data_IF_654972331429
#
_entry.id   IF_654972331429
#
_cell.length_a   1.000
_cell.length_b   1.000
_cell.length_c   1.000
_cell.angle_alpha   90.00
_cell.angle_beta   90.00
_cell.angle_gamma   90.00
#
_symmetry.space_group_name_H-M   'P 1'
#
loop_
_entity.id
_entity.type
_entity.pdbx_description
1 polymer ?
#
# COMPACT_ATOMS: atom_id res chain seq x y z
N UNK A 1 -9.77 -4.06 -12.84
CA UNK A 1 -10.41 -3.73 -11.98
C UNK A 1 -11.44 -3.17 -11.59
N UNK A 2 -12.56 -3.48 -11.20
CA UNK A 2 -13.81 -2.73 -10.67
C UNK A 2 -14.28 -3.06 -9.23
N UNK A 3 -14.69 -2.24 -8.56
CA UNK A 3 -15.38 -2.54 -6.95
C UNK A 3 -15.04 -3.95 -6.83
N UNK A 4 -16.28 -5.11 -7.35
CA UNK A 4 -16.24 -6.09 -7.11
C UNK A 4 -15.05 -7.16 -7.08
N UNK A 5 -14.14 -7.05 -7.79
CA UNK A 5 -12.76 -7.39 -8.03
C UNK A 5 -12.01 -6.90 -6.95
N UNK A 6 -11.89 -5.82 -6.74
CA UNK A 6 -11.30 -5.42 -5.62
C UNK A 6 -11.86 -6.12 -4.10
N UNK A 7 -13.12 -6.12 -3.85
CA UNK A 7 -13.44 -6.69 -2.61
C UNK A 7 -13.11 -8.12 -2.70
N UNK A 8 -13.05 -8.50 -3.83
CA UNK A 8 -12.78 -9.90 -3.86
C UNK A 8 -11.34 -10.34 -3.61
N UNK A 9 -10.63 -9.24 -3.82
CA UNK A 9 -8.73 -9.35 -3.20
C UNK A 9 -9.11 -9.24 -2.17
N UNK A 10 -10.29 -8.37 -1.15
CA UNK A 10 -9.83 -8.33 0.17
C UNK A 10 -10.20 -9.00 0.78
N UNK A 11 -11.16 -9.66 0.42
CA UNK A 11 -11.49 -10.89 1.21
C UNK A 11 -10.49 -12.22 0.88
N UNK A 12 -9.77 -12.26 -0.16
CA UNK A 12 -8.95 -13.37 -0.13
C UNK A 12 -7.62 -12.99 -0.04
N UNK A 13 -6.57 -11.97 -0.05
CA UNK A 13 -5.62 -11.37 0.47
C UNK A 13 -5.18 -10.41 1.71
N UNK A 14 -6.30 -9.49 2.01
CA UNK A 14 -6.19 -8.42 3.57
C UNK A 14 -6.73 -9.48 4.72
N UNK A 15 -7.65 -10.60 4.28
CA UNK A 15 -7.95 -10.98 5.39
C UNK A 15 -7.60 -12.77 5.74
N UNK A 16 -6.17 -13.22 4.36
CA UNK A 16 -5.72 -14.33 4.71
C UNK A 16 -4.16 -13.41 5.14
N UNK A 17 -3.95 -12.53 5.16
CA UNK A 17 -2.86 -11.83 5.58
C UNK A 17 -3.06 -11.86 6.98
N UNK A 18 -4.30 -11.27 7.78
CA UNK A 18 -4.48 -11.12 8.95
C UNK A 18 -4.75 -12.62 9.42
N UNK A 19 -4.90 -13.48 9.11
CA UNK A 19 -4.67 -14.62 9.88
C UNK A 19 -3.22 -15.39 9.72
N UNK A 20 -2.89 -15.19 8.47
CA UNK A 20 -1.38 -15.44 9.08
C UNK A 20 -0.24 -14.65 10.09
N UNK A 21 -0.92 -13.50 10.08
CA UNK A 21 -0.09 -13.09 10.96
C UNK A 21 -1.07 -13.06 12.35
N UNK A 22 -2.28 -13.61 12.73
CA UNK A 22 -3.06 -13.76 13.88
C UNK A 22 -3.43 -12.50 14.07
N UNK A 23 -3.89 -11.55 13.51
CA UNK A 23 -4.34 -10.25 13.92
C UNK A 23 -5.94 -10.33 13.96
N UNK A 24 -6.50 -9.55 14.87
CA UNK A 24 -7.76 -9.53 14.47
C UNK A 24 -8.04 -8.46 13.63
N UNK A 25 -9.12 -8.01 12.77
CA UNK A 25 -9.45 -6.68 11.79
C UNK A 25 -9.81 -5.78 12.47
N UNK A 26 -9.88 -5.91 13.33
CA UNK A 26 -10.52 -4.64 14.32
C UNK A 26 -9.26 -4.33 15.55
N UNK A 27 -8.11 -4.93 15.11
CA UNK A 27 -6.95 -4.44 15.29
C UNK A 27 -6.02 -3.72 14.78
N UNK A 28 -6.40 -3.59 13.35
CA UNK A 28 -5.67 -3.02 12.21
C UNK A 28 -6.40 -1.63 12.20
N UNK A 29 -5.79 -0.94 11.47
CA UNK A 29 -5.89 0.59 11.14
C UNK A 29 -5.35 0.43 9.07
N UNK A 30 -6.45 0.11 8.30
CA UNK A 30 -6.70 0.06 7.02
C UNK A 30 -6.24 1.33 6.13
N UNK A 31 -4.98 1.31 4.62
CA UNK A 31 -5.04 2.59 4.27
C UNK A 31 -4.87 2.20 3.22
N UNK A 32 -5.86 2.99 2.28
CA UNK A 32 -5.95 3.31 0.94
C UNK A 32 -5.83 4.48 0.32
N UNK A 33 -6.21 4.65 -0.71
CA UNK A 33 -6.58 5.70 -2.00
C UNK A 33 -7.84 6.47 -2.12
N UNK A 34 -8.30 7.49 -2.53
CA UNK A 34 -9.28 7.89 -2.75
C UNK A 34 -10.12 7.48 -4.59
N UNK A 35 -9.51 6.00 -4.91
CA UNK A 35 -10.47 5.75 -6.45
C UNK A 35 -11.42 5.40 -6.06
N UNK A 36 -12.56 5.56 -6.80
CA UNK A 36 -13.69 5.44 -6.97
C UNK A 36 -14.26 3.99 -6.55
N UNK A 37 -13.25 3.02 -6.88
CA UNK A 37 -13.29 1.81 -6.87
C UNK A 37 -13.86 1.13 -5.64
N UNK A 38 -12.35 1.54 -4.64
CA UNK A 38 -11.78 1.98 -3.19
C UNK A 38 -12.65 2.45 -2.37
N UNK A 39 -13.61 3.83 -2.72
CA UNK A 39 -14.42 4.43 -2.27
C UNK A 39 -15.96 4.25 -2.61
N UNK A 40 -15.70 3.09 -3.18
CA UNK A 40 -17.53 2.76 -3.33
C UNK A 40 -18.67 1.81 -2.20
N UNK A 41 -19.67 2.30 -2.73
CA UNK A 41 -20.36 1.74 -1.49
C UNK A 41 -20.75 0.20 -0.89
N UNK A 42 -19.56 -0.63 -2.11
CA UNK A 42 -20.02 -2.18 -2.13
C UNK A 42 -18.04 -2.37 -0.97
N UNK A 43 -17.06 -1.41 -1.68
CA UNK A 43 -16.21 -1.32 -0.63
C UNK A 43 -16.22 -0.80 0.98
N UNK A 44 -16.74 0.38 0.62
CA UNK A 44 -16.85 0.58 2.17
C UNK A 44 -17.93 0.12 3.28
N UNK A 45 -18.81 -0.56 2.81
CA UNK A 45 -20.19 -1.82 3.02
C UNK A 45 -18.77 -3.09 3.82
N UNK A 46 -18.55 -3.39 3.05
CA UNK A 46 -17.63 -4.81 3.23
C UNK A 46 -16.22 -4.66 4.36
N UNK A 47 -15.57 -3.66 4.35
CA UNK A 47 -14.87 -3.33 5.51
C UNK A 47 -15.29 -3.21 6.84
N UNK A 48 -16.87 -2.09 6.22
CA UNK A 48 -17.21 -1.97 7.84
C UNK A 48 -17.95 -3.44 8.81
N UNK A 49 -18.31 -4.39 7.45
CA UNK A 49 -18.72 -5.78 8.07
C UNK A 49 -17.94 -6.25 8.70
N UNK A 50 -16.53 -6.45 8.34
CA UNK A 50 -15.03 -6.92 8.43
C UNK A 50 -14.82 -5.73 10.18
N UNK A 51 -15.66 -4.86 10.64
CA UNK A 51 -14.94 -4.07 11.62
C UNK A 51 -13.54 -4.31 11.46
N UNK A 52 -13.19 -3.68 9.95
CA UNK A 52 -11.56 -2.64 9.67
C UNK A 52 -12.18 -1.31 9.77
N UNK A 53 -11.53 -1.09 10.41
CA UNK A 53 -10.59 0.97 10.68
C UNK A 53 -10.20 1.81 9.34
N UNK A 54 -10.50 2.89 9.23
CA UNK A 54 -9.91 2.88 7.51
C UNK A 54 -9.01 4.52 8.10
N UNK A 55 -7.95 4.39 7.39
CA UNK A 55 -6.94 5.52 8.11
C UNK A 55 -7.67 6.73 6.97
N UNK A 56 -7.46 7.86 7.91
CA UNK A 56 -7.93 9.10 6.76
C UNK A 56 -6.61 9.57 5.50
N UNK A 57 -7.19 9.39 4.95
CA UNK A 57 -6.10 9.52 3.68
C UNK A 57 -6.30 10.80 2.27
N UNK A 58 -5.92 11.71 2.47
CA UNK A 58 -5.88 12.90 1.99
C UNK A 58 -6.11 12.80 -0.05
N UNK A 59 -6.81 13.56 -0.39
CA UNK A 59 -7.16 13.01 -2.02
C UNK A 59 -5.80 13.78 -2.72
N UNK A 60 -5.27 12.95 -3.16
CA UNK A 60 -3.70 13.55 -4.41
C UNK A 60 -2.63 13.51 -4.06
N UNK A 61 -2.50 12.76 -2.26
CA UNK A 61 -1.17 12.92 -1.72
C UNK A 61 -0.28 11.05 -1.48
N UNK A 62 0.27 11.34 -2.83
CA UNK A 62 0.68 9.72 -2.97
C UNK A 62 2.12 9.71 -2.19
N UNK A 63 2.66 11.20 -1.60
CA UNK A 63 3.34 11.04 -0.13
C UNK A 63 3.45 10.72 1.05
N UNK A 64 2.13 10.62 1.11
CA UNK A 64 1.29 10.09 2.21
C UNK A 64 1.15 8.52 2.17
N UNK A 65 1.68 8.11 1.29
CA UNK A 65 1.61 6.52 0.84
C UNK A 65 2.63 5.58 0.88
N UNK A 66 2.94 4.93 1.85
CA UNK A 66 3.94 3.86 1.99
C UNK A 66 4.09 2.95 1.01
N UNK A 67 3.21 2.47 0.49
CA UNK A 67 2.60 1.70 -0.36
C UNK A 67 4.01 2.38 -1.32
N UNK A 68 3.71 3.43 -1.85
CA UNK A 68 4.05 3.33 -3.28
C UNK A 68 5.72 3.98 -3.01
N UNK A 69 6.15 4.31 -2.02
CA UNK A 69 7.38 4.46 -1.74
C UNK A 69 8.25 2.79 -1.78
N UNK A 70 7.67 2.17 -1.45
CA UNK A 70 8.01 0.43 -1.52
C UNK A 70 8.11 -0.10 -2.85
N UNK A 71 6.91 0.37 -3.73
CA UNK A 71 7.11 0.02 -4.95
C UNK A 71 7.92 0.70 -5.61
N UNK A 72 8.16 2.10 -5.12
CA UNK A 72 9.58 2.74 -5.97
C UNK A 72 11.00 2.17 -5.84
N UNK A 73 11.28 1.33 -4.37
CA UNK A 73 11.91 0.55 -3.48
C UNK A 73 12.28 -0.67 -4.63
N UNK A 74 11.49 -1.31 -4.98
CA UNK A 74 11.59 -2.72 -6.02
C UNK A 74 11.52 -2.32 -6.99
N UNK A 75 11.09 -1.19 -7.91
CA UNK A 75 11.56 -0.75 -8.93
C UNK A 75 13.25 -0.32 -9.23
N UNK A 76 13.90 0.54 -7.89
CA UNK A 76 15.26 1.07 -8.23
C UNK A 76 15.77 -0.38 -8.12
N UNK A 77 15.51 -1.29 -7.46
CA UNK A 77 16.05 -2.63 -7.18
C UNK A 77 16.38 -3.79 -8.53
N UNK A 78 14.73 -3.59 -9.26
CA UNK A 78 14.69 -4.15 -10.58
C UNK A 78 15.61 -3.63 -11.64
N UNK A 79 15.59 -2.54 -11.65
CA UNK A 79 16.42 -1.66 -12.55
C UNK A 79 18.01 -1.50 -12.49
N UNK A 80 18.28 -2.02 -11.24
CA UNK A 80 19.80 -2.52 -10.62
C UNK A 80 20.01 -3.63 -11.41
N UNK A 81 19.21 -4.60 -11.82
CA UNK A 81 19.51 -6.24 -12.14
C UNK A 81 20.17 -6.53 -13.45
N UNK A 82 20.75 -7.42 -13.41
CA UNK A 82 21.73 -7.40 -14.57
C UNK A 82 21.95 -9.31 -14.70
N UNK A 83 21.50 -10.10 -16.06
CA UNK A 83 20.75 -8.96 -16.71
C UNK A 83 19.24 -8.47 -16.68
N UNK A 84 18.83 -7.70 -17.04
CA UNK A 84 17.68 -7.17 -16.93
C UNK A 84 16.30 -8.78 -17.63
N UNK A 85 15.32 -8.65 -17.06
CA UNK A 85 14.40 -9.42 -17.83
C UNK A 85 13.53 -9.30 -18.78
N UNK A 86 13.36 -10.16 -19.22
CA UNK A 86 13.31 -10.12 -21.31
C UNK A 86 11.72 -10.50 -21.65
N UNK A 87 10.95 -10.66 -20.83
CA UNK A 87 9.42 -11.42 -21.41
C UNK A 87 8.74 -10.97 -19.71
N UNK A 88 7.50 -11.35 -20.15
CA UNK A 88 6.80 -10.90 -18.29
C UNK A 88 6.61 -11.85 -17.74
N UNK A 89 7.14 -13.61 -18.19
CA UNK A 89 7.53 -14.76 -16.78
C UNK A 89 8.79 -14.26 -16.04
N UNK A 90 9.63 -13.58 -16.88
CA UNK A 90 10.80 -13.20 -16.14
C UNK A 90 10.80 -11.77 -14.86
N UNK A 91 10.20 -11.20 -15.78
CA UNK A 91 9.51 -10.07 -15.27
C UNK A 91 8.69 -10.32 -13.54
N UNK A 92 7.63 -10.93 -13.61
CA UNK A 92 7.04 -11.61 -12.18
C UNK A 92 7.47 -12.16 -11.21
N UNK A 93 8.76 -12.61 -11.82
CA UNK A 93 10.19 -13.67 -11.09
C UNK A 93 10.85 -12.54 -10.41
N UNK A 94 11.46 -11.48 -10.68
CA UNK A 94 11.95 -10.63 -10.57
C UNK A 94 11.25 -9.81 -9.21
N UNK A 95 10.41 -9.21 -9.78
CA UNK A 95 8.84 -8.56 -9.06
C UNK A 95 8.96 -9.21 -7.58
N UNK A 96 8.63 -10.48 -7.35
CA UNK A 96 8.36 -11.15 -6.46
C UNK A 96 9.51 -11.40 -5.50
N UNK A 97 11.09 -11.84 -6.20
CA UNK A 97 12.50 -11.83 -5.13
C UNK A 97 12.47 -10.18 -5.25
N UNK A 98 12.73 -9.39 -5.83
CA UNK A 98 12.57 -7.84 -5.10
C UNK A 98 11.56 -7.49 -4.05
N UNK A 99 10.39 -7.63 -4.29
CA UNK A 99 9.16 -7.56 -3.02
C UNK A 99 10.11 -7.99 -1.75
N UNK A 100 10.08 -9.70 -1.94
CA UNK A 100 10.74 -10.01 -0.63
C UNK A 100 11.94 -10.14 -0.35
N UNK A 101 12.41 -9.12 -1.17
CA UNK A 101 14.36 -8.66 -0.62
C UNK A 101 13.97 -7.82 0.26
N UNK A 102 12.60 -6.48 -0.29
CA UNK A 102 12.70 -5.29 1.02
C UNK A 102 12.96 -5.53 2.07
N UNK A 103 14.01 -4.45 2.51
CA UNK A 103 14.60 -5.01 4.03
C UNK A 103 13.74 -4.36 4.98
N UNK A 104 13.39 -4.80 5.85
CA UNK A 104 12.41 -4.59 7.14
C UNK A 104 12.69 -3.29 7.61
N UNK A 105 13.77 -2.52 7.90
CA UNK A 105 13.92 -2.03 8.35
C UNK A 105 14.06 -0.33 7.64
N UNK A 106 13.88 -0.63 6.46
CA UNK A 106 13.57 0.39 5.40
C UNK A 106 12.03 0.58 5.52
N UNK A 107 11.04 -0.44 5.31
CA UNK A 107 9.94 -0.16 5.41
C UNK A 107 9.81 -0.06 7.28
N UNK A 108 10.21 0.20 8.14
CA UNK A 108 9.75 0.44 9.23
C UNK A 108 10.38 2.01 9.44
N UNK A 109 11.47 2.32 8.67
CA UNK A 109 11.68 3.73 8.73
C UNK A 109 10.53 4.77 7.64
N UNK A 110 9.87 4.09 6.54
CA UNK A 110 8.77 5.04 6.55
C UNK A 110 7.65 5.38 6.91
N UNK A 111 7.28 3.98 8.00
CA UNK A 111 6.26 3.87 9.06
C UNK A 111 6.92 5.60 9.61
N UNK A 112 8.00 5.51 10.36
CA UNK A 112 8.26 6.46 11.37
C UNK A 112 8.22 7.59 10.87
N UNK A 113 8.45 8.18 9.31
CA UNK A 113 8.77 9.36 8.99
C UNK A 113 7.09 9.79 9.09
N UNK A 114 6.45 9.02 8.87
CA UNK A 114 4.46 9.30 8.69
C UNK A 114 4.21 10.60 9.30
N UNK A 115 4.55 10.80 10.80
CA UNK A 115 4.49 12.12 11.52
C UNK A 115 5.46 13.53 10.92
N UNK A 116 6.58 13.40 10.35
CA UNK A 116 6.94 14.71 9.37
C UNK A 116 6.72 14.44 8.32
N UNK A 117 5.81 13.30 7.52
CA UNK A 117 5.10 13.65 6.34
C UNK A 117 3.64 14.26 6.59
N UNK A 118 3.04 14.24 7.47
CA UNK A 118 1.86 14.74 8.09
C UNK A 118 2.19 15.99 8.81
N UNK A 119 3.12 16.48 9.27
CA UNK A 119 3.56 17.88 9.40
C UNK A 119 3.78 18.99 7.78
N UNK A 120 4.72 18.45 7.23
CA UNK A 120 4.83 19.05 5.93
C UNK A 120 3.93 19.25 4.99
N UNK A 121 2.77 18.30 5.01
CA UNK A 121 1.61 18.35 4.42
C UNK A 121 0.42 19.44 5.03
N UNK A 122 0.69 19.79 6.13
CA UNK A 122 0.12 20.62 6.78
C UNK A 122 0.62 21.90 6.41
N UNK A 123 2.08 22.20 6.36
CA UNK A 123 2.83 23.28 6.56
C UNK A 123 2.48 24.18 5.11
N UNK A 124 2.10 22.70 4.27
CA UNK A 124 2.23 23.51 2.48
C UNK A 124 0.43 23.58 2.29
N UNK A 125 -0.28 22.85 3.55
CA UNK A 125 -1.78 23.58 3.87
C UNK A 125 -2.23 22.28 2.36
N UNK A 126 -1.49 21.47 2.16
CA UNK A 126 -2.20 20.61 1.22
C UNK A 126 -2.03 20.50 0.15
N UNK A 127 -0.56 21.23 0.10
CA UNK A 127 0.39 21.40 -1.47
C UNK A 127 1.00 20.33 -1.51
N UNK A 128 2.07 19.88 -2.69
CA UNK A 128 3.05 19.32 -2.57
C UNK A 128 4.06 19.04 -1.73
N UNK A 129 4.76 18.10 -1.19
CA UNK A 129 5.97 17.93 -0.05
C UNK A 129 7.07 17.29 -1.22
N UNK A 130 8.29 17.04 -0.19
CA UNK A 130 9.43 16.49 -0.92
C UNK A 130 9.68 15.02 -0.80
N UNK A 131 8.25 14.15 -0.11
CA UNK A 131 8.33 12.78 0.29
C UNK A 131 7.38 12.35 -1.57
#
# INVERSE_FOLDING_TARGET
MNAKQYVSILEESLIGTLKDYKTDPSDIIFQQDGDPKHTSGLARNWLASKHIDMASHPAQSPDMSIIEHAWNEVDRQLRARFPLPKNVEELWEVLQEEWASLDIGYITSLYESMPRRVAAVIETKGGHTRY
#
